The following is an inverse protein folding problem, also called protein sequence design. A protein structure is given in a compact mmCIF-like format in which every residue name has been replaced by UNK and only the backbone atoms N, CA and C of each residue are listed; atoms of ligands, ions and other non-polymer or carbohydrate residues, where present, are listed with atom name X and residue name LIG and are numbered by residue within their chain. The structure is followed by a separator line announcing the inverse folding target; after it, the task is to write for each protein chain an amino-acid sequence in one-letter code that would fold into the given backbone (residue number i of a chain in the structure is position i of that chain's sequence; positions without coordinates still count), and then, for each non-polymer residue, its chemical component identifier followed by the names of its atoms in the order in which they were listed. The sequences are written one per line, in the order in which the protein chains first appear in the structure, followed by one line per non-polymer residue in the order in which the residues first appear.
data_IF_001588585654
#
_entry.id   IF_001588585654
#
_cell.length_a   1.000
_cell.length_b   1.000
_cell.length_c   1.000
_cell.angle_alpha   90.00
_cell.angle_beta   90.00
_cell.angle_gamma   90.00
#
_symmetry.space_group_name_H-M   'P 1'
#
loop_
_entity.id
_entity.type
_entity.pdbx_description
1 polymer ?
#
# COMPACT_ATOMS: atom_id res chain seq x y z
N UNK A 1 14.19 6.53 1.17
CA UNK A 1 13.40 5.31 1.06
C UNK A 1 13.18 5.90 -0.42
N UNK A 2 11.82 7.01 -0.56
CA UNK A 2 11.42 7.09 -1.57
C UNK A 2 11.63 8.72 -2.18
N UNK A 3 12.32 9.01 -3.03
CA UNK A 3 12.58 10.33 -3.45
C UNK A 3 11.62 10.64 -5.25
N UNK A 4 10.55 11.62 -4.76
CA UNK A 4 9.92 11.90 -6.14
C UNK A 4 10.35 13.39 -6.02
N UNK A 5 10.35 13.99 -7.56
CA UNK A 5 11.09 15.21 -8.21
C UNK A 5 10.00 15.58 -9.55
N UNK A 6 9.18 16.26 -9.50
CA UNK A 6 8.59 17.14 -10.58
C UNK A 6 7.72 16.14 -11.25
N UNK A 7 7.35 14.84 -10.72
CA UNK A 7 6.26 14.05 -11.15
C UNK A 7 5.33 14.07 -11.65
N UNK A 8 4.94 14.26 -12.84
CA UNK A 8 3.65 14.33 -13.27
C UNK A 8 2.57 13.48 -14.26
N UNK A 9 1.96 13.27 -14.24
CA UNK A 9 0.65 12.28 -15.01
C UNK A 9 -0.20 12.69 -15.05
N UNK A 10 -0.50 12.60 -16.96
CA UNK A 10 -1.58 13.11 -17.85
C UNK A 10 -1.94 12.09 -18.25
N UNK A 11 -3.23 11.53 -18.13
CA UNK A 11 -4.63 10.98 -19.31
C UNK A 11 -4.63 11.33 -20.22
N UNK A 12 -4.13 10.65 -21.11
CA UNK A 12 -4.86 11.38 -22.46
C UNK A 12 -5.62 10.48 -23.18
N UNK A 13 -7.21 10.58 -23.68
CA UNK A 13 -7.85 10.41 -25.06
C UNK A 13 -7.71 11.16 -26.00
N UNK A 14 -8.67 10.37 -27.40
CA UNK A 14 -8.58 10.88 -28.54
C UNK A 14 -9.03 12.78 -28.39
N UNK A 15 -10.17 12.78 -27.16
CA UNK A 15 -10.81 13.81 -27.18
C UNK A 15 -10.25 15.06 -25.85
N UNK A 16 -9.69 14.50 -24.95
CA UNK A 16 -9.43 14.87 -23.40
C UNK A 16 -8.50 14.42 -22.84
N UNK A 17 -7.91 15.59 -22.42
CA UNK A 17 -6.43 15.40 -21.79
C UNK A 17 -6.74 15.74 -20.36
N UNK A 18 -5.96 14.88 -19.04
CA UNK A 18 -6.37 14.94 -17.75
C UNK A 18 -5.13 14.76 -17.19
N UNK A 19 -4.80 16.08 -16.71
CA UNK A 19 -3.71 16.17 -15.56
C UNK A 19 -4.08 15.67 -13.92
N UNK A 20 -3.71 14.20 -14.12
CA UNK A 20 -3.91 13.99 -12.46
C UNK A 20 -2.62 14.24 -11.51
N UNK A 21 -1.63 14.20 -11.98
CA UNK A 21 -0.39 15.08 -11.07
C UNK A 21 0.30 15.99 -12.00
N UNK A 22 1.02 16.81 -11.43
CA UNK A 22 1.18 18.10 -11.38
C UNK A 22 2.23 18.45 -11.17
N UNK A 23 3.74 18.07 -11.48
CA UNK A 23 5.10 18.46 -10.99
C UNK A 23 5.10 18.21 -9.16
N UNK A 24 4.50 16.87 -8.93
CA UNK A 24 4.81 16.59 -7.65
C UNK A 24 6.16 16.49 -7.27
N UNK A 25 6.49 16.91 -5.77
CA UNK A 25 8.04 16.81 -5.19
C UNK A 25 8.07 16.56 -3.83
N UNK A 26 8.38 15.30 -3.22
CA UNK A 26 8.20 15.08 -2.02
C UNK A 26 9.14 13.86 -1.97
N UNK A 27 10.17 13.59 -0.29
CA UNK A 27 10.57 12.48 -0.17
C UNK A 27 9.95 11.71 1.41
N UNK A 28 10.27 10.27 1.16
CA UNK A 28 9.73 9.37 2.29
C UNK A 28 10.84 8.86 3.22
N UNK A 29 11.27 9.17 4.34
CA UNK A 29 12.48 8.68 4.98
C UNK A 29 12.07 6.74 4.87
N UNK A 30 13.57 6.06 5.18
CA UNK A 30 13.13 4.61 5.77
C UNK A 30 12.33 4.49 7.51
N UNK A 31 11.46 3.76 7.00
CA UNK A 31 10.52 3.60 8.82
C UNK A 31 9.29 4.72 8.98
N UNK A 32 9.45 5.70 8.00
CA UNK A 32 7.92 6.53 8.20
C UNK A 32 7.00 5.86 7.52
N UNK A 33 5.81 6.61 8.94
CA UNK A 33 4.53 6.44 8.57
C UNK A 33 3.99 7.51 7.72
N UNK A 34 3.79 7.91 6.57
CA UNK A 34 3.19 9.11 5.61
C UNK A 34 1.51 8.79 5.49
N UNK A 35 0.73 9.94 5.77
CA UNK A 35 -0.77 9.89 5.02
C UNK A 35 -0.38 11.00 4.10
N UNK A 36 -0.87 10.64 2.96
CA UNK A 36 -1.91 11.13 1.97
C UNK A 36 -3.10 11.46 2.10
N UNK A 37 -3.16 12.75 2.40
CA UNK A 37 -4.84 13.53 2.09
C UNK A 37 -5.42 14.40 0.57
N UNK A 38 -6.18 14.58 0.80
CA UNK A 38 -7.14 15.24 -0.10
C UNK A 38 -8.40 14.87 -0.59
N UNK A 39 -9.34 15.55 -1.78
CA UNK A 39 -10.88 15.14 -1.57
C UNK A 39 -10.61 14.39 -2.70
N UNK A 40 -12.02 13.84 -3.38
CA UNK A 40 -11.91 12.64 -4.40
C UNK A 40 -11.58 13.41 -5.60
N UNK A 41 -10.77 12.45 -6.36
CA UNK A 41 -10.37 12.66 -7.41
C UNK A 41 -8.88 13.78 -7.51
N UNK A 42 -8.38 14.37 -6.63
CA UNK A 42 -7.22 15.05 -6.81
C UNK A 42 -6.04 14.17 -6.69
N UNK A 43 -5.61 13.03 -7.52
CA UNK A 43 -5.07 12.35 -7.75
C UNK A 43 -4.21 11.49 -6.75
N UNK A 44 -4.96 11.38 -5.59
CA UNK A 44 -4.19 10.79 -4.86
C UNK A 44 -3.92 8.91 -5.38
N UNK A 45 -4.75 7.97 -5.91
CA UNK A 45 -5.23 6.73 -6.20
C UNK A 45 -3.84 7.04 -7.36
N UNK A 46 -3.90 7.67 -8.13
CA UNK A 46 -2.98 7.49 -9.07
C UNK A 46 -1.75 7.92 -8.76
N UNK A 47 -1.33 8.70 -7.53
CA UNK A 47 0.07 8.72 -6.99
C UNK A 47 0.85 8.11 -6.20
N UNK A 48 -0.19 7.01 -5.82
CA UNK A 48 -0.27 5.06 -5.03
C UNK A 48 0.27 4.35 -6.17
N UNK A 49 -0.44 4.54 -7.17
CA UNK A 49 -0.18 3.28 -7.79
C UNK A 49 1.49 3.49 -8.99
N UNK A 50 1.27 4.93 -8.83
CA UNK A 50 2.78 5.02 -9.69
C UNK A 50 3.93 5.16 -8.28
N UNK A 51 3.38 5.26 -6.66
CA UNK A 51 4.93 4.68 -6.04
C UNK A 51 4.53 2.88 -6.12
N UNK A 52 3.49 2.46 -6.10
CA UNK A 52 3.62 1.41 -6.31
C UNK A 52 4.17 0.52 -7.31
N UNK A 53 4.71 1.34 -8.52
CA UNK A 53 5.11 0.64 -9.76
C UNK A 53 4.15 -0.19 -10.68
N UNK A 54 2.31 0.20 -10.48
CA UNK A 54 1.53 -0.17 -10.93
C UNK A 54 1.27 0.59 -12.45
N UNK A 55 1.57 2.10 -12.52
CA UNK A 55 1.67 2.72 -13.56
C UNK A 55 3.13 3.47 -13.51
N UNK A 56 3.34 4.13 -14.75
CA UNK A 56 4.58 5.15 -14.67
C UNK A 56 3.95 6.60 -14.48
N UNK A 57 4.80 7.36 -14.50
CA UNK A 57 4.50 9.18 -14.70
C UNK A 57 4.56 9.23 -16.15
N UNK A 58 3.96 10.42 -16.31
CA UNK A 58 4.35 10.69 -17.85
C UNK A 58 6.05 11.83 -17.74
N UNK A 59 5.75 12.37 -16.66
CA UNK A 59 7.45 12.76 -16.47
C UNK A 59 7.66 13.43 -14.91
N UNK A 60 8.94 13.54 -15.03
CA UNK A 60 9.72 13.68 -13.62
C UNK A 60 10.83 12.32 -13.47
N UNK A 61 10.74 12.23 -12.17
CA UNK A 61 11.65 11.30 -11.24
C UNK A 61 10.91 10.17 -9.99
N UNK A 62 11.19 9.22 -10.30
CA UNK A 62 11.14 8.61 -9.22
C UNK A 62 12.32 7.86 -8.77
N UNK A 63 12.73 7.77 -7.40
CA UNK A 63 13.73 7.25 -7.09
C UNK A 63 13.26 6.00 -5.66
N UNK A 64 13.10 4.85 -6.08
CA UNK A 64 12.77 3.92 -4.69
C UNK A 64 13.99 2.97 -4.46
N UNK A 65 13.99 2.64 -3.31
CA UNK A 65 15.45 2.42 -2.17
C UNK A 65 16.92 2.70 -3.08
N UNK A 66 16.87 3.71 -3.43
CA UNK A 66 17.96 4.32 -4.35
C UNK A 66 18.41 4.18 -5.94
N UNK A 67 17.43 3.59 -6.28
CA UNK A 67 16.83 3.15 -7.97
C UNK A 67 16.19 3.95 -8.33
N UNK A 68 16.27 4.39 -9.79
CA UNK A 68 15.49 5.42 -10.41
C UNK A 68 14.41 4.22 -11.15
N UNK A 69 13.29 4.42 -10.94
CA UNK A 69 12.25 3.54 -10.88
C UNK A 69 11.28 3.96 -11.72
N UNK A 70 10.75 5.28 -12.27
CA UNK A 70 10.23 6.20 -13.46
C UNK A 70 9.91 5.34 -14.66
N UNK A 71 11.24 5.34 -15.57
CA UNK A 71 11.44 4.92 -16.74
C UNK A 71 11.67 3.33 -16.76
N UNK A 72 11.02 2.44 -15.61
CA UNK A 72 11.27 0.76 -15.55
C UNK A 72 10.15 0.41 -16.78
N UNK A 73 10.61 -0.67 -17.75
CA UNK A 73 9.68 -1.21 -18.10
C UNK A 73 8.65 -2.62 -17.47
N UNK A 74 7.74 -2.84 -17.85
CA UNK A 74 6.68 -3.16 -17.33
C UNK A 74 7.37 -4.66 -16.80
N UNK A 75 8.04 -5.40 -17.07
CA UNK A 75 9.10 -6.37 -16.61
C UNK A 75 9.79 -6.36 -15.34
N UNK A 76 10.51 -5.25 -15.80
CA UNK A 76 11.30 -4.84 -15.07
C UNK A 76 10.66 -3.59 -13.10
N UNK A 77 9.94 -3.37 -13.45
CA UNK A 77 8.97 -3.13 -12.38
C UNK A 77 8.17 -4.10 -11.53
N UNK A 78 7.36 -5.43 -12.17
CA UNK A 78 7.05 -6.40 -11.85
C UNK A 78 8.08 -7.13 -10.81
N UNK A 79 9.49 -7.44 -11.72
CA UNK A 79 10.91 -7.65 -10.59
C UNK A 79 11.23 -6.79 -9.65
N UNK A 80 10.88 -5.52 -9.52
CA UNK A 80 11.40 -4.72 -8.25
C UNK A 80 9.93 -4.85 -7.20
N UNK A 81 8.32 -4.96 -7.71
CA UNK A 81 7.53 -5.04 -7.08
C UNK A 81 7.78 -6.35 -6.05
N UNK A 82 7.99 -7.50 -6.45
CA UNK A 82 8.36 -8.28 -5.64
C UNK A 82 9.35 -8.60 -4.55
N UNK A 83 8.64 -8.69 -3.34
CA UNK A 83 9.03 -8.50 -2.21
C UNK A 83 9.16 -7.23 -1.52
N UNK A 84 9.67 -6.04 -2.72
CA UNK A 84 10.04 -5.15 -1.95
C UNK A 84 8.82 -4.00 -1.67
N UNK A 85 7.48 -4.11 -2.37
CA UNK A 85 6.71 -3.52 -1.75
C UNK A 85 4.92 -4.42 -1.49
N UNK A 86 4.32 -4.53 -0.49
CA UNK A 86 3.02 -4.81 -0.10
C UNK A 86 1.94 -3.78 -0.16
N UNK A 87 0.65 -3.94 -1.00
CA UNK A 87 -0.79 -3.56 -1.19
C UNK A 87 -2.02 -3.98 0.10
N UNK A 88 -2.52 -2.83 0.83
CA UNK A 88 -3.30 -2.87 1.05
C UNK A 88 -4.45 -2.21 0.18
N UNK A 89 -5.84 -3.04 0.47
CA UNK A 89 -6.36 -1.86 -0.61
C UNK A 89 -7.71 -1.76 0.20
N UNK A 90 -9.04 -0.94 0.06
CA UNK A 90 -10.13 -0.38 0.69
C UNK A 90 -10.93 -1.81 0.36
N UNK A 91 -10.98 -2.13 -0.82
CA UNK A 91 -11.62 -4.01 -1.24
C UNK A 91 -11.21 -5.15 -0.94
N UNK A 92 -9.95 -5.25 -0.21
CA UNK A 92 -9.65 -6.07 0.40
C UNK A 92 -8.59 -6.88 -0.70
N UNK A 93 -9.47 -6.90 -2.09
CA UNK A 93 -8.39 -7.30 -3.26
C UNK A 93 -8.27 -8.93 -3.16
N UNK A 94 -8.60 -9.78 -2.16
CA UNK A 94 -8.73 -11.13 -1.74
C UNK A 94 -8.70 -12.19 -2.90
N UNK A 95 -8.43 -12.86 -3.71
CA UNK A 95 -8.36 -13.94 -4.60
C UNK A 95 -9.69 -14.86 -4.01
N UNK A 96 -10.82 -14.74 -4.60
CA UNK A 96 -12.22 -15.81 -4.19
C UNK A 96 -12.19 -17.32 -4.12
N UNK A 97 -11.02 -17.82 -5.36
CA UNK A 97 -11.00 -19.19 -5.03
C UNK A 97 -9.60 -19.71 -4.45
N UNK A 98 -9.23 -18.67 -3.68
CA UNK A 98 -8.16 -19.14 -2.93
C UNK A 98 -8.58 -18.93 -1.31
N UNK A 99 -8.52 -20.11 -0.73
CA UNK A 99 -8.96 -19.75 0.54
C UNK A 99 -7.72 -18.62 1.42
N UNK A 100 -7.62 -18.59 2.73
CA UNK A 100 -7.03 -17.36 3.85
C UNK A 100 -5.54 -17.92 3.84
N UNK A 101 -4.83 -19.26 3.63
CA UNK A 101 -3.66 -19.92 4.18
C UNK A 101 -3.39 -19.70 1.87
N UNK A 102 -3.83 -19.49 1.56
CA UNK A 102 -3.36 -19.34 -0.20
C UNK A 102 -3.61 -18.10 -0.62
N UNK A 103 -4.15 -17.73 -0.29
CA UNK A 103 -3.97 -16.04 -0.36
C UNK A 103 -2.75 -15.13 0.25
N UNK A 104 -2.40 -15.76 1.64
CA UNK A 104 -1.00 -15.34 2.48
C UNK A 104 0.00 -15.67 1.69
N UNK A 105 -0.37 -17.04 1.16
CA UNK A 105 1.27 -17.68 0.25
C UNK A 105 1.66 -17.38 -0.81
N UNK A 106 0.39 -17.01 -1.64
CA UNK A 106 0.69 -16.36 -2.63
C UNK A 106 1.83 -15.21 -3.25
N UNK A 107 1.76 -14.32 -2.31
CA UNK A 107 3.18 -13.38 -3.00
C UNK A 107 4.88 -14.45 -2.90
N UNK A 108 4.58 -15.43 -1.52
CA UNK A 108 5.94 -16.07 -1.55
C UNK A 108 6.14 -17.17 -2.46
N UNK A 109 5.02 -17.65 -2.85
CA UNK A 109 5.20 -18.19 -4.45
C UNK A 109 6.02 -17.86 -5.62
N UNK A 110 5.40 -16.48 -5.73
CA UNK A 110 6.13 -15.72 -7.05
C UNK A 110 7.66 -15.13 -6.19
N UNK A 111 8.05 -15.22 -5.17
CA UNK A 111 9.04 -15.22 -4.50
C UNK A 111 10.27 -16.65 -4.72
N UNK A 112 10.26 -17.25 -5.17
CA UNK A 112 10.46 -18.95 -5.01
C UNK A 112 11.11 -19.59 -4.09
N UNK A 113 10.51 -19.20 -2.92
CA UNK A 113 10.55 -19.45 -1.42
C UNK A 113 10.52 -20.95 -1.12
N UNK A 114 10.60 -21.75 -0.72
CA UNK A 114 10.63 -23.32 -0.46
C UNK A 114 9.03 -23.88 0.29
N UNK A 115 8.65 -24.75 0.15
CA UNK A 115 7.16 -24.77 0.69
C UNK A 115 7.16 -25.21 1.96
N UNK A 116 8.37 -25.60 2.48
CA UNK A 116 8.56 -25.51 4.51
C UNK A 116 8.84 -24.60 4.57
N UNK A 117 9.33 -23.53 4.53
CA UNK A 117 9.53 -22.01 4.77
C UNK A 117 8.06 -20.78 4.45
N UNK A 118 7.42 -21.46 3.21
CA UNK A 118 6.25 -20.74 2.96
C UNK A 118 5.27 -21.29 4.25
N UNK A 119 5.23 -22.34 4.47
CA UNK A 119 4.26 -23.14 5.26
C UNK A 119 4.55 -22.48 7.09
N UNK A 120 5.86 -22.02 6.93
CA UNK A 120 6.21 -21.53 8.68
C UNK A 120 5.74 -20.30 8.49
N UNK A 121 6.19 -19.55 7.32
CA UNK A 121 6.16 -17.91 7.07
C UNK A 121 4.31 -17.71 7.39
N UNK A 122 3.13 -18.32 6.60
CA UNK A 122 2.00 -18.09 6.48
C UNK A 122 1.37 -18.49 7.91
N UNK A 123 2.09 -19.91 8.74
CA UNK A 123 1.17 -19.98 9.55
C UNK A 123 1.42 -18.92 10.95
N UNK A 124 3.05 -18.48 11.26
CA UNK A 124 3.63 -17.33 12.19
C UNK A 124 2.39 -15.93 11.38
N UNK A 125 2.20 -15.71 10.51
CA UNK A 125 2.02 -14.73 9.78
C UNK A 125 -0.18 -14.73 10.60
N UNK A 126 -0.23 -15.66 9.89
CA UNK A 126 -1.97 -15.95 10.45
C UNK A 126 -1.79 -15.71 12.06
N UNK A 127 -1.14 -16.28 12.49
CA UNK A 127 -1.32 -16.22 13.98
C UNK A 127 -0.88 -14.80 14.46
N UNK A 128 -0.35 -14.32 14.10
CA UNK A 128 0.21 -12.69 14.25
C UNK A 128 -1.22 -11.84 14.10
N UNK A 129 -1.91 -12.25 12.88
CA UNK A 129 -3.39 -11.27 12.38
C UNK A 129 -4.33 -12.31 13.54
N UNK A 130 -4.68 -12.86 14.48
CA UNK A 130 -5.31 -13.84 14.92
C UNK A 130 -6.63 -13.75 14.18
N UNK A 131 -6.17 -14.76 12.69
CA UNK A 131 -6.73 -14.97 11.86
C UNK A 131 -6.17 -16.76 11.48
N UNK A 132 -5.75 -17.36 12.47
CA UNK A 132 -5.27 -19.05 11.94
C UNK A 132 -6.59 -20.15 11.88
N UNK A 133 -7.43 -19.33 12.73
CA UNK A 133 -8.82 -20.28 12.98
C UNK A 133 -9.79 -20.40 11.47
N UNK A 134 -9.11 -19.43 11.06
CA UNK A 134 -10.05 -19.26 9.49
C UNK A 134 -8.82 -19.50 7.73
N UNK A 135 -7.82 -19.76 9.00
CA UNK A 135 -6.90 -20.35 7.67
C UNK A 135 -7.60 -20.89 6.22
N UNK A 136 -8.66 -22.30 6.39
CA UNK A 136 -8.93 -22.60 5.57
C UNK A 136 -10.46 -22.31 4.99
N UNK A 137 -10.38 -21.15 5.20
CA UNK A 137 -12.43 -20.10 4.88
C UNK A 137 -11.31 -20.00 3.44
N UNK A 138 -12.87 -19.48 2.43
CA UNK A 138 -12.91 -18.70 1.81
C UNK A 138 -13.36 -17.44 2.02
N UNK A 139 -12.67 -16.08 0.92
CA UNK A 139 -13.24 -14.31 1.51
C UNK A 139 -14.32 -14.07 1.48
N UNK A 140 -15.40 -15.27 1.15
CA UNK A 140 -16.87 -15.11 0.91
C UNK A 140 -17.63 -15.48 2.26
N UNK A 141 -16.72 -15.88 3.28
CA UNK A 141 -16.83 -16.90 4.50
C UNK A 141 -16.20 -15.63 5.73
N UNK A 142 -16.13 -14.55 5.38
CA UNK A 142 -15.70 -13.52 6.12
C UNK A 142 -16.01 -12.35 6.53
N UNK A 143 -16.09 -11.80 7.48
CA UNK A 143 -16.61 -10.39 7.82
C UNK A 143 -15.41 -9.60 7.37
N UNK A 144 -15.48 -8.34 7.19
CA UNK A 144 -14.95 -7.28 6.41
C UNK A 144 -13.56 -7.22 7.37
N UNK A 145 -13.74 -7.22 8.45
CA UNK A 145 -12.09 -7.10 9.29
C UNK A 145 -11.44 -8.07 9.59
N UNK A 146 -11.98 -9.08 9.02
CA UNK A 146 -11.16 -10.57 8.67
C UNK A 146 -10.51 -10.71 7.14
N UNK A 147 -11.18 -10.72 6.62
CA UNK A 147 -10.94 -10.48 5.03
C UNK A 147 -9.64 -9.09 4.85
N UNK A 148 -9.93 -8.09 5.87
CA UNK A 148 -8.82 -7.00 5.90
C UNK A 148 -7.76 -7.66 6.40
N UNK A 149 -7.58 -7.95 7.53
CA UNK A 149 -6.58 -8.83 8.03
C UNK A 149 -5.78 -9.90 7.47
N UNK A 150 -6.76 -10.54 6.15
CA UNK A 150 -5.69 -11.82 5.59
C UNK A 150 -5.29 -10.59 4.24
N UNK A 151 -5.65 -9.51 4.09
CA UNK A 151 -5.02 -8.60 3.01
C UNK A 151 -4.24 -7.91 3.47
N UNK A 152 -3.86 -7.25 4.55
CA UNK A 152 -2.39 -7.12 5.02
C UNK A 152 -1.42 -8.20 5.42
N UNK A 153 -2.11 -9.20 5.98
CA UNK A 153 -1.36 -10.94 6.05
C UNK A 153 -0.90 -11.02 4.87
N UNK A 154 -1.30 -11.03 3.62
CA UNK A 154 -0.76 -11.24 2.36
C UNK A 154 0.16 -9.99 1.60
N UNK A 155 0.06 -8.93 2.82
CA UNK A 155 0.90 -7.59 1.93
C UNK A 155 1.65 -7.73 2.68
N UNK A 156 2.18 -8.41 4.00
CA UNK A 156 3.31 -8.02 4.89
C UNK A 156 4.30 -9.58 5.05
N UNK A 157 3.52 -10.99 4.42
CA UNK A 157 4.19 -12.14 4.84
C UNK A 157 5.74 -11.96 3.83
N UNK A 158 6.34 -11.40 2.77
CA UNK A 158 6.96 -11.39 2.22
C UNK A 158 8.29 -10.48 2.97
N UNK A 159 7.84 -9.75 3.63
CA UNK A 159 8.22 -8.72 4.70
C UNK A 159 8.93 -7.33 4.08
N UNK A 160 7.81 -6.34 2.92
CA UNK A 160 8.04 -5.63 2.25
C UNK A 160 9.10 -4.63 2.85
N UNK A 161 9.69 -3.66 2.23
CA UNK A 161 10.25 -2.45 2.79
C UNK A 161 9.41 -1.55 2.75
N UNK A 162 8.55 -1.58 1.63
CA UNK A 162 6.88 -0.50 1.32
C UNK A 162 5.67 -1.17 1.43
N UNK A 163 4.99 -0.79 2.70
CA UNK A 163 3.26 -0.82 2.43
C UNK A 163 2.70 0.34 1.79
N UNK A 164 1.79 0.20 0.82
CA UNK A 164 1.21 1.37 0.24
C UNK A 164 -0.37 1.04 0.34
N UNK A 165 -0.81 1.34 1.32
CA UNK A 165 -2.24 1.13 1.48
C UNK A 165 -3.35 2.30 1.36
N UNK A 166 -4.38 1.88 0.65
CA UNK A 166 -5.35 2.87 -0.65
C UNK A 166 -6.89 2.47 0.48
N UNK A 167 -7.18 3.74 0.81
CA UNK A 167 -7.95 3.63 1.89
C UNK A 167 -7.85 2.28 2.75
N UNK A 168 -7.44 1.95 4.08
CA UNK A 168 -7.57 0.26 4.63
C UNK A 168 -8.68 0.28 5.64
N UNK A 169 -9.49 1.31 5.96
CA UNK A 169 -10.15 1.04 6.61
C UNK A 169 -11.53 1.57 5.89
N UNK A 170 -11.74 1.67 4.81
CA UNK A 170 -13.05 3.00 4.36
C UNK A 170 -13.89 1.40 4.30
N UNK A 171 -14.24 0.44 4.38
CA UNK A 171 -15.14 -0.62 4.05
C UNK A 171 -15.35 -1.08 5.47
N UNK A 172 -14.87 -0.63 6.45
CA UNK A 172 -15.02 -1.33 7.95
C UNK A 172 -15.77 -0.45 8.79
N UNK A 173 -16.23 -1.26 9.87
CA UNK A 173 -16.83 -0.50 10.74
C UNK A 173 -15.80 0.49 11.91
N UNK A 174 -16.18 1.32 13.27
CA UNK A 174 -14.76 1.72 13.64
C UNK A 174 -14.34 0.96 14.18
N UNK A 175 -14.86 -0.12 14.77
CA UNK A 175 -13.81 -1.16 15.49
C UNK A 175 -12.76 -1.98 14.70
N UNK A 176 -13.50 -2.42 13.86
CA UNK A 176 -12.27 -3.34 12.47
C UNK A 176 -11.50 -2.01 12.37
N UNK A 177 -11.98 -0.74 12.02
CA UNK A 177 -10.93 0.08 11.54
C UNK A 177 -9.88 0.54 12.48
N UNK A 178 -10.29 0.97 13.81
CA UNK A 178 -9.05 0.89 14.95
C UNK A 178 -7.97 -0.46 14.93
N UNK A 179 -8.38 -1.34 14.56
CA UNK A 179 -7.74 -2.24 15.22
C UNK A 179 -6.68 -2.84 13.97
N UNK A 180 -7.04 -2.32 12.56
CA UNK A 180 -6.32 -1.91 11.21
C UNK A 180 -5.56 -1.39 10.84
N UNK A 181 -5.58 0.21 11.59
CA UNK A 181 -4.79 0.93 12.05
C UNK A 181 -3.78 0.69 13.16
N UNK A 182 -3.97 0.13 14.23
CA UNK A 182 -3.35 -0.75 15.08
C UNK A 182 -2.27 -1.38 14.51
N UNK A 183 -2.86 -2.23 13.82
CA UNK A 183 -2.00 -3.37 12.84
C UNK A 183 -0.64 -2.46 12.19
N UNK A 184 -0.99 -1.48 11.48
CA UNK A 184 -0.11 -0.93 10.44
C UNK A 184 0.89 0.27 11.33
N UNK A 185 0.03 0.85 12.68
CA UNK A 185 0.97 1.39 13.24
C UNK A 185 2.11 0.40 13.96
N UNK A 186 1.70 -0.95 14.07
CA UNK A 186 2.77 -1.89 15.02
C UNK A 186 3.90 -1.88 13.85
N UNK A 187 3.69 -2.37 12.40
CA UNK A 187 4.07 -2.77 11.34
C UNK A 187 5.16 -1.56 11.02
N UNK A 188 4.51 -0.54 11.54
CA UNK A 188 5.55 0.57 11.12
C UNK A 188 6.45 1.17 12.30
N UNK A 189 6.37 0.63 13.62
CA UNK A 189 6.85 0.76 14.88
C UNK A 189 8.30 -0.14 14.33
N UNK A 190 8.10 -1.49 13.84
CA UNK A 190 8.80 -2.65 13.57
C UNK A 190 10.03 -2.12 12.81
N UNK A 191 9.96 -0.84 11.53
CA UNK A 191 10.59 -0.18 11.21
C UNK A 191 9.84 -0.15 9.19
N UNK A 192 8.71 -1.01 8.65
CA UNK A 192 8.36 -0.85 8.11
C UNK A 192 8.31 0.64 7.56
N UNK A 193 7.86 1.05 6.33
CA UNK A 193 7.80 2.05 5.88
C UNK A 193 6.64 1.88 4.90
N UNK A 194 5.41 2.64 5.69
CA UNK A 194 4.21 2.87 5.27
C UNK A 194 3.78 4.80 4.35
N UNK A 195 2.68 4.30 2.95
CA UNK A 195 2.15 5.49 2.43
C UNK A 195 0.57 4.85 2.37
N UNK A 196 0.28 6.02 2.82
CA UNK A 196 -1.71 5.43 3.28
C UNK A 196 -2.19 6.45 2.64
N UNK A 197 -2.91 6.27 1.87
CA UNK A 197 -3.88 7.11 1.22
C UNK A 197 -5.18 7.09 2.25
N UNK A 198 -5.75 8.21 2.56
CA UNK A 198 -7.29 8.53 3.03
C UNK A 198 -7.53 9.51 3.06
N UNK A 199 -9.24 9.94 3.45
CA UNK A 199 -10.06 11.02 3.32
C UNK A 199 -10.15 11.08 4.86
N UNK A 200 -9.80 10.47 5.69
CA UNK A 200 -10.22 10.05 7.09
C UNK A 200 -9.36 10.72 8.15
N UNK A 201 -9.14 11.98 8.83
CA UNK A 201 -9.03 12.69 9.47
C UNK A 201 -8.18 11.56 10.53
N UNK A 202 -9.25 11.02 11.10
CA UNK A 202 -9.16 9.97 12.29
C UNK A 202 -7.62 9.00 11.97
N UNK A 203 -7.70 8.88 11.00
CA UNK A 203 -6.88 7.68 10.41
C UNK A 203 -5.13 8.03 10.38
N UNK A 204 -5.36 8.97 9.20
CA UNK A 204 -4.28 10.26 9.01
C UNK A 204 -3.35 10.49 10.87
N UNK A 205 -4.38 10.80 11.39
CA UNK A 205 -3.80 11.21 12.57
C UNK A 205 -2.99 10.18 13.06
N UNK A 206 -2.73 8.59 12.68
CA UNK A 206 -1.85 7.85 13.06
C UNK A 206 -0.64 7.62 12.55
N UNK A 207 -0.69 8.44 11.51
CA UNK A 207 0.86 8.93 10.61
C UNK A 207 1.58 9.83 11.18
N UNK A 208 2.82 9.70 11.32
CA UNK A 208 4.19 11.01 11.93
C UNK A 208 4.29 11.82 10.89
N UNK A 209 3.53 12.13 9.73
CA UNK A 209 3.58 12.89 8.59
C UNK A 209 2.20 12.82 7.41
N UNK A 210 1.60 13.99 7.36
CA UNK A 210 0.49 14.39 6.60
C UNK A 210 0.87 14.90 5.15
N UNK A 211 0.23 15.02 3.94
CA UNK A 211 1.09 15.26 3.11
C UNK A 211 -0.53 16.05 2.06
N UNK A 212 -0.81 16.93 1.93
CA UNK A 212 -2.39 17.21 1.58
C UNK A 212 -2.19 17.41 0.34
N UNK A 213 -2.68 16.37 -0.59
CA UNK A 213 -2.80 16.87 -1.92
C UNK A 213 -3.96 17.53 -2.73
N UNK A 214 -3.99 18.35 -3.17
CA UNK A 214 -5.20 19.37 -4.03
C UNK A 214 -5.26 19.14 -5.65
N UNK A 215 -5.56 19.36 -6.54
CA UNK A 215 -5.94 19.25 -8.20
C UNK A 215 -4.35 18.96 -8.79
N UNK A 216 -3.87 17.46 -7.99
CA UNK A 216 -2.61 16.54 -8.47
C UNK A 216 -1.21 17.73 -7.84
N UNK A 217 -1.69 18.64 -7.20
CA UNK A 217 -0.43 18.96 -6.32
C UNK A 217 -0.27 18.99 -4.72
N UNK A 218 0.59 18.84 -4.01
CA UNK A 218 0.92 18.81 -3.14
C UNK A 218 0.77 20.48 -2.39
N UNK A 219 -0.07 20.56 -1.29
CA UNK A 219 -0.27 21.95 -1.24
C UNK A 219 -0.03 21.89 0.52
N UNK A 220 0.56 21.45 1.22
CA UNK A 220 0.99 21.36 2.26
C UNK A 220 1.78 20.00 2.94
N UNK A 221 2.65 20.20 3.72
CA UNK A 221 3.38 18.96 4.12
C UNK A 221 3.86 18.72 5.55
N UNK A 222 3.09 18.24 6.57
CA UNK A 222 3.04 19.13 7.70
C UNK A 222 3.88 17.78 8.84
N UNK A 223 4.31 17.85 9.64
CA UNK A 223 4.91 16.54 10.49
C UNK A 223 3.61 16.68 11.53
N UNK A 224 3.49 15.14 11.60
CA UNK A 224 2.34 14.96 13.25
C UNK A 224 2.79 15.19 13.88
N UNK A 225 2.80 15.81 15.30
CA UNK A 225 3.18 15.65 16.68
C UNK A 225 2.30 14.83 17.66
N UNK A 226 2.83 12.99 17.45
CA UNK A 226 1.94 12.15 18.06
C UNK A 226 2.63 12.13 19.28
#
# INVERSE_FOLDING_TARGET
MITVTDLSKVFRTEEIETTALNQVSFEIKDGEFVAIMGPSGCGKSTLLNILGLLDNPTDGSYHLLGQEVAKLKEKDRTKFRKGNIGFVFQSFNLIDELNVYENVELPLKYLNISSSERKQRVTEMLKRMNISHRAQHFPQQLSGGQQQRVAIARAVVSNPKLILADEPTGNLDSKNGKEVMDLLTELNKEGTTIVMVTHSQKDAACAQRIVNLFDGQIVSDVKNEL
#
